data_IF_048463976644
#
_entry.id   IF_048463976644
#
_cell.length_a   1.000
_cell.length_b   1.000
_cell.length_c   1.000
_cell.angle_alpha   90.00
_cell.angle_beta   90.00
_cell.angle_gamma   90.00
#
_symmetry.space_group_name_H-M   'P 1'
#
loop_
_entity.id
_entity.type
_entity.pdbx_description
1 polymer ?
#
# COMPACT_ATOMS: atom_id res chain seq x y z
N UNK A 1 -25.03 1.86 23.97
CA UNK A 1 -23.62 1.28 23.14
C UNK A 1 -22.95 1.74 23.87
N UNK A 2 -21.83 0.77 24.15
CA UNK A 2 -20.76 0.98 25.12
C UNK A 2 -19.56 1.60 24.56
N UNK A 3 -18.91 2.69 25.25
CA UNK A 3 -17.67 3.28 24.48
C UNK A 3 -16.69 2.36 24.71
N UNK A 4 -16.63 1.06 25.77
CA UNK A 4 -15.74 0.25 25.90
C UNK A 4 -15.37 -0.77 24.22
N UNK A 5 -16.64 -1.23 24.16
CA UNK A 5 -16.47 -1.74 22.40
C UNK A 5 -15.62 -1.17 21.86
N UNK A 6 -15.53 0.02 21.25
CA UNK A 6 -15.60 1.12 20.40
C UNK A 6 -13.32 1.65 20.70
N UNK A 7 -13.30 1.38 22.04
CA UNK A 7 -11.99 1.81 22.40
C UNK A 7 -11.14 -0.28 21.92
N UNK A 8 -12.27 -1.32 21.72
CA UNK A 8 -10.77 -2.36 21.56
C UNK A 8 -11.17 -2.72 20.43
N UNK A 9 -12.39 -1.72 19.31
CA UNK A 9 -12.32 -1.46 17.98
C UNK A 9 -10.87 -1.08 17.59
N UNK A 10 -10.89 0.11 18.01
CA UNK A 10 -9.63 1.56 17.94
C UNK A 10 -8.22 0.60 17.88
N UNK A 11 -8.36 0.47 19.48
CA UNK A 11 -7.17 -0.65 19.01
C UNK A 11 -6.91 -1.21 18.49
N UNK A 12 -7.40 -2.53 17.81
CA UNK A 12 -7.29 -3.58 17.50
C UNK A 12 -7.02 -2.76 16.01
N UNK A 13 -7.76 -1.61 15.37
CA UNK A 13 -7.19 -0.98 14.18
C UNK A 13 -5.70 -0.47 13.88
N UNK A 14 -5.67 0.25 15.42
CA UNK A 14 -4.38 0.78 15.26
C UNK A 14 -3.05 -0.42 15.34
N UNK A 15 -3.51 -1.51 15.95
CA UNK A 15 -2.37 -2.39 15.63
C UNK A 15 -2.38 -3.45 14.41
N UNK A 16 -3.82 -3.54 13.97
CA UNK A 16 -3.35 -3.73 11.92
C UNK A 16 -2.79 -3.05 11.42
N UNK A 17 -3.08 -1.34 11.42
CA UNK A 17 -2.55 -0.20 10.79
C UNK A 17 -1.08 -0.48 10.57
N UNK A 18 0.01 -0.82 11.25
CA UNK A 18 1.37 -1.00 11.03
C UNK A 18 1.69 -2.36 10.21
N UNK A 19 1.15 -3.56 10.43
CA UNK A 19 0.77 -4.25 10.07
C UNK A 19 0.44 -4.52 8.19
N UNK A 20 -0.31 -3.49 8.16
CA UNK A 20 -0.89 -3.29 6.82
C UNK A 20 0.31 -2.69 6.15
N UNK A 21 0.53 -1.16 6.23
CA UNK A 21 1.58 -0.52 6.02
C UNK A 21 3.16 -1.43 6.13
N UNK A 22 3.34 -2.28 6.36
CA UNK A 22 4.47 -2.94 5.94
C UNK A 22 4.45 -4.09 5.12
N UNK A 23 2.87 -4.74 5.08
CA UNK A 23 2.76 -5.23 3.85
C UNK A 23 2.91 -4.86 2.38
N UNK A 24 2.08 -3.22 2.69
CA UNK A 24 2.32 -2.71 1.87
C UNK A 24 3.79 -2.56 0.76
N UNK A 25 4.47 -1.95 1.99
CA UNK A 25 5.44 -1.65 1.72
C UNK A 25 6.62 -2.64 0.97
N UNK A 26 6.49 -4.07 2.02
CA UNK A 26 6.96 -5.45 1.01
C UNK A 26 6.25 -5.47 -0.23
N UNK A 27 5.17 -5.74 -0.61
CA UNK A 27 4.64 -5.98 -1.45
C UNK A 27 4.92 -4.90 -3.00
N UNK A 28 5.30 -3.40 -2.40
CA UNK A 28 5.72 -2.58 -3.64
C UNK A 28 7.41 -2.74 -3.84
N UNK A 29 8.10 -3.95 -3.06
CA UNK A 29 9.78 -4.04 -3.19
C UNK A 29 10.65 -2.64 -2.61
N UNK A 30 10.10 -1.98 -1.96
CA UNK A 30 10.68 -0.79 -1.33
C UNK A 30 11.71 -0.94 -0.62
N UNK A 31 12.82 -0.58 -1.01
CA UNK A 31 14.28 0.24 -0.15
C UNK A 31 13.91 1.67 1.11
N UNK A 32 15.09 1.71 1.13
CA UNK A 32 14.47 2.40 2.51
C UNK A 32 14.53 3.94 1.98
N UNK A 33 14.68 4.21 0.88
CA UNK A 33 14.06 5.50 0.18
C UNK A 33 12.66 5.12 -0.09
N UNK A 34 12.39 3.76 -0.46
CA UNK A 34 10.75 4.05 -0.46
C UNK A 34 9.97 4.16 0.75
N UNK A 35 10.47 3.88 1.72
CA UNK A 35 9.96 3.71 2.76
C UNK A 35 9.58 5.31 3.45
N UNK A 36 10.80 6.15 3.17
CA UNK A 36 10.76 7.57 3.49
C UNK A 36 9.59 8.65 2.43
N UNK A 37 10.23 7.86 0.84
CA UNK A 37 8.80 8.17 0.02
C UNK A 37 7.42 8.49 0.32
N UNK A 38 7.18 6.68 1.30
CA UNK A 38 5.93 6.39 1.58
C UNK A 38 5.52 7.40 2.47
N UNK A 39 6.29 7.67 3.55
CA UNK A 39 5.59 8.65 4.44
C UNK A 39 5.68 9.84 4.33
N UNK A 40 6.51 10.61 2.93
CA UNK A 40 6.18 11.96 2.54
C UNK A 40 4.92 12.04 2.12
N UNK A 41 4.72 10.99 1.00
CA UNK A 41 3.56 11.21 0.65
C UNK A 41 2.56 10.83 0.95
N UNK A 42 2.00 9.63 2.02
CA UNK A 42 1.04 9.55 2.19
C UNK A 42 0.43 10.08 3.39
N UNK A 43 1.23 10.55 4.31
CA UNK A 43 1.02 11.60 5.65
C UNK A 43 2.05 12.55 6.01
N UNK A 44 2.95 13.07 4.43
CA UNK A 44 3.69 14.37 4.87
C UNK A 44 4.72 14.43 5.86
N UNK A 45 4.91 13.15 6.25
CA UNK A 45 5.99 12.84 7.36
C UNK A 45 6.65 11.44 7.26
N UNK A 46 8.09 11.66 6.62
CA UNK A 46 9.11 10.94 5.81
C UNK A 46 9.43 9.90 7.23
N UNK A 47 9.30 10.30 8.60
CA UNK A 47 9.88 9.09 9.72
C UNK A 47 8.24 8.03 9.81
N UNK A 48 7.53 8.15 9.52
CA UNK A 48 5.98 7.60 9.74
C UNK A 48 6.67 6.07 9.70
N UNK A 49 7.39 5.51 8.84
CA UNK A 49 7.47 4.00 8.96
C UNK A 49 8.35 3.64 9.75
N UNK A 50 9.27 4.56 9.97
CA UNK A 50 10.54 4.25 11.59
C UNK A 50 10.00 4.36 12.90
N UNK A 51 8.77 5.22 12.68
CA UNK A 51 7.67 5.71 13.98
C UNK A 51 6.90 4.41 14.10
N UNK A 52 6.25 3.64 13.23
CA UNK A 52 5.72 2.37 13.36
C UNK A 52 6.41 1.32 13.79
N UNK A 53 7.49 1.64 12.78
CA UNK A 53 8.68 0.05 13.36
C UNK A 53 8.96 -0.11 15.02
N UNK A 54 8.89 1.45 15.62
CA UNK A 54 9.04 1.35 16.90
C UNK A 54 7.72 1.44 17.47
N UNK A 55 6.75 1.06 17.05
CA UNK A 55 5.78 0.81 17.69
C UNK A 55 4.97 1.98 18.28
N UNK A 56 5.10 2.92 17.33
CA UNK A 56 4.60 4.78 17.97
C UNK A 56 3.83 4.61 16.71
N UNK A 57 2.04 4.21 17.02
CA UNK A 57 1.07 4.66 16.28
C UNK A 57 0.65 5.94 16.35
N UNK A 58 0.54 6.20 15.08
CA UNK A 58 0.06 7.76 14.11
C UNK A 58 -0.93 8.23 15.11
N UNK A 59 -1.37 9.51 14.60
CA UNK A 59 -3.27 10.15 15.10
C UNK A 59 -3.97 9.63 14.38
N UNK A 60 -5.20 9.51 14.01
CA UNK A 60 -6.49 8.86 13.45
C UNK A 60 -6.42 9.32 12.12
N UNK A 61 -5.98 10.71 12.17
CA UNK A 61 -6.66 11.73 10.56
C UNK A 61 -4.84 10.70 9.66
N UNK A 62 -3.88 10.64 10.54
CA UNK A 62 -2.97 10.44 9.27
C UNK A 62 -2.75 9.17 9.13
N UNK A 63 -3.62 8.07 9.59
CA UNK A 63 -4.07 6.41 9.81
C UNK A 63 -4.82 6.67 8.10
N UNK A 64 -5.38 7.56 8.46
CA UNK A 64 -7.13 7.54 6.98
C UNK A 64 -6.30 7.98 5.67
N UNK A 65 -5.46 9.05 5.85
CA UNK A 65 -4.62 9.86 4.65
C UNK A 65 -3.74 8.34 4.21
N UNK A 66 -3.19 8.05 5.04
CA UNK A 66 -2.31 6.48 4.59
C UNK A 66 -2.99 5.61 4.27
N UNK A 67 -4.18 5.29 4.51
CA UNK A 67 -5.37 4.56 3.99
C UNK A 67 -6.08 4.72 2.59
N UNK A 68 -6.21 6.09 2.54
CA UNK A 68 -6.27 6.56 1.22
C UNK A 68 -5.42 6.19 -0.25
N UNK A 69 -3.87 6.78 0.33
CA UNK A 69 -3.00 6.46 -0.54
C UNK A 69 -2.68 5.18 -0.94
N UNK A 70 -2.85 4.02 -0.02
CA UNK A 70 -2.63 2.72 -0.16
C UNK A 70 -3.72 2.14 -0.92
N UNK A 71 -5.00 3.00 -1.31
CA UNK A 71 -6.35 2.56 -1.90
C UNK A 71 -6.03 2.83 -3.80
N UNK A 72 -5.49 4.21 -3.25
CA UNK A 72 -4.93 4.96 -4.58
C UNK A 72 -3.89 4.79 -4.97
N UNK A 73 -3.20 4.20 -4.92
CA UNK A 73 -1.89 3.48 -5.06
C UNK A 73 -1.49 1.85 -4.60
N UNK A 74 -2.19 0.91 -5.28
CA UNK A 74 -2.40 -0.39 -4.94
C UNK A 74 -1.08 -0.65 -5.30
N UNK A 75 -0.64 -1.76 -4.50
CA UNK A 75 0.99 -2.69 -4.92
C UNK A 75 0.33 -2.94 -6.15
N UNK A 76 0.84 -2.36 -7.06
CA UNK A 76 1.66 -3.18 -8.56
C UNK A 76 2.32 -4.73 -8.27
N UNK A 77 1.36 -5.64 -8.23
CA UNK A 77 1.73 -7.23 -7.73
C UNK A 77 2.94 -7.04 -8.75
N UNK A 78 4.30 -7.53 -8.10
CA UNK A 78 5.54 -7.85 -8.73
C UNK A 78 5.11 -9.62 -8.91
N UNK A 79 4.87 -9.04 -10.63
CA UNK A 79 3.75 -10.34 -11.38
C UNK A 79 2.92 -9.34 -12.62
N UNK A 80 3.20 -8.09 -12.25
CA UNK A 80 2.42 -7.43 -13.90
C UNK A 80 3.87 -7.53 -14.90
N UNK A 81 4.25 -8.32 -14.63
CA UNK A 81 4.99 -8.58 -16.44
C UNK A 81 3.94 -7.82 -17.09
N UNK A 82 4.06 -7.23 -18.00
CA UNK A 82 3.54 -6.76 -18.76
C UNK A 82 2.83 -8.00 -19.90
N UNK A 83 1.33 -7.78 -19.44
CA UNK A 83 0.58 -8.76 -20.49
C UNK A 83 0.66 -8.05 -21.51
N UNK A 84 1.43 -7.19 -22.75
CA UNK A 84 1.16 -7.21 -23.37
C UNK A 84 0.66 -8.16 -24.07
N UNK A 85 -1.14 -7.31 -24.09
CA UNK A 85 -1.99 -7.92 -24.83
C UNK A 85 -1.37 -8.93 -25.90
N UNK A 86 -1.40 -10.17 -25.69
CA UNK A 86 -0.76 -11.15 -26.64
C UNK A 86 -2.65 -11.71 -27.42
N UNK A 87 -2.97 -10.42 -27.99
CA UNK A 87 -4.09 -10.37 -29.29
C UNK A 87 -3.93 -9.21 -29.70
N UNK A 88 -3.32 -9.08 -30.26
CA UNK A 88 -4.12 -8.56 -31.87
C UNK A 88 -4.67 -10.16 -32.69
N UNK A 89 -6.06 -10.07 -32.62
CA UNK A 89 -6.27 -11.57 -33.02
C UNK A 89 -6.29 -11.17 -34.68
N UNK A 90 -5.47 -10.75 -35.26
CA UNK A 90 -4.99 -10.42 -36.71
C UNK A 90 -3.90 -11.10 -37.46
N UNK A 91 -3.10 -11.36 -36.48
CA UNK A 91 -1.73 -11.94 -37.23
C UNK A 91 -1.78 -13.14 -37.46
N UNK A 92 -2.62 -13.56 -38.58
CA UNK A 92 -2.58 -15.03 -39.10
C UNK A 92 -3.02 -14.89 -40.76
N UNK A 93 -2.66 -14.41 -41.41
CA UNK A 93 -2.53 -14.25 -42.56
C UNK A 93 -1.33 -14.59 -43.48
N UNK A 94 -0.99 -15.81 -43.96
CA UNK A 94 0.24 -16.39 -44.42
C UNK A 94 -0.22 -16.13 -45.72
N UNK A 95 0.75 -15.15 -46.75
CA UNK A 95 0.19 -14.58 -48.25
C UNK A 95 0.29 -15.71 -49.14
N UNK A 96 0.07 -16.27 -50.00
CA UNK A 96 0.53 -17.80 -50.85
C UNK A 96 0.55 -16.46 -51.97
N UNK A 97 1.65 -16.58 -52.40
CA UNK A 97 1.84 -16.65 -54.18
C UNK A 97 1.63 -17.58 -54.88
#
# INVERSE_FOLDING_TARGET
>A
MSYSIIRAELKRLRKSFAQDVFKYLDATGRTDVGRSYFGSKAANNPKLVARLEAGQSPGLEVMLRVWEFMDDNPPKRAGATKDVSSRCPFCGQEMPK
#
